data_IF_305756607564
#
_entry.id   IF_305756607564
#
_cell.length_a   1.000
_cell.length_b   1.000
_cell.length_c   1.000
_cell.angle_alpha   90.00
_cell.angle_beta   90.00
_cell.angle_gamma   90.00
#
_symmetry.space_group_name_H-M   'P 1'
#
loop_
_entity.id
_entity.type
_entity.pdbx_description
1 polymer ?
#
# COMPACT_ATOMS: atom_id res chain seq x y z
N UNK A 1 -33.58 30.63 -12.11
CA UNK A 1 -32.39 31.14 -12.09
C UNK A 1 -31.46 30.71 -11.57
N UNK A 2 -30.59 29.81 -12.15
CA UNK A 2 -30.31 28.55 -12.13
C UNK A 2 -28.83 29.31 -10.80
N UNK A 3 -28.47 28.88 -9.82
CA UNK A 3 -27.36 29.32 -8.70
C UNK A 3 -26.19 28.35 -9.25
N UNK A 4 -25.69 28.65 -9.84
CA UNK A 4 -23.74 28.21 -10.01
C UNK A 4 -22.85 28.52 -9.05
N UNK A 5 -22.45 27.43 -7.89
CA UNK A 5 -21.89 27.94 -6.53
C UNK A 5 -20.12 28.10 -7.55
N UNK A 6 -19.27 28.63 -6.34
CA UNK A 6 -18.43 29.57 -7.37
C UNK A 6 -17.43 28.11 -7.64
N UNK A 7 -16.81 28.36 -9.41
CA UNK A 7 -16.39 27.12 -10.25
C UNK A 7 -14.80 27.84 -9.75
N UNK A 8 -13.97 27.12 -9.23
CA UNK A 8 -12.70 27.56 -9.17
C UNK A 8 -11.97 27.09 -10.34
N UNK A 9 -12.47 26.72 -11.48
CA UNK A 9 -11.96 26.39 -12.82
C UNK A 9 -12.98 25.92 -13.88
N UNK A 10 -13.09 26.62 -14.97
CA UNK A 10 -13.92 25.99 -16.16
C UNK A 10 -12.84 26.00 -17.47
N UNK A 11 -11.64 26.52 -17.53
CA UNK A 11 -10.94 26.31 -18.86
C UNK A 11 -9.31 26.15 -18.10
N UNK A 12 -7.93 24.94 -18.05
CA UNK A 12 -6.81 25.13 -18.31
C UNK A 12 -6.08 25.07 -19.11
N UNK A 13 -5.16 26.16 -19.21
CA UNK A 13 -4.33 25.81 -20.76
C UNK A 13 -3.02 25.04 -20.58
N UNK A 14 -2.79 24.10 -21.75
CA UNK A 14 -1.72 23.35 -20.90
C UNK A 14 -0.75 24.43 -22.35
N UNK A 15 0.28 25.33 -21.71
CA UNK A 15 1.43 25.67 -22.58
C UNK A 15 2.93 24.95 -22.82
N UNK A 16 3.70 24.92 -24.22
CA UNK A 16 4.76 24.13 -24.23
C UNK A 16 5.09 22.75 -25.04
N UNK A 17 3.44 22.37 -24.93
CA UNK A 17 3.29 20.93 -25.77
C UNK A 17 3.96 21.14 -27.28
N UNK A 18 4.71 20.23 -27.77
CA UNK A 18 5.67 20.09 -28.98
C UNK A 18 4.99 18.72 -29.72
N UNK A 19 4.71 18.71 -30.82
CA UNK A 19 4.07 17.37 -31.97
C UNK A 19 4.64 15.90 -31.30
N UNK A 20 5.43 15.80 -30.38
CA UNK A 20 6.26 14.71 -29.59
C UNK A 20 5.47 14.22 -28.31
N UNK A 21 4.78 15.16 -27.53
CA UNK A 21 4.66 15.63 -26.56
C UNK A 21 3.06 14.49 -26.27
N UNK A 22 2.93 13.75 -25.18
CA UNK A 22 2.31 13.32 -24.78
C UNK A 22 1.25 13.35 -23.96
N UNK A 23 0.15 13.07 -23.71
CA UNK A 23 -0.73 13.79 -22.68
C UNK A 23 -0.66 13.16 -21.21
N UNK A 24 -0.46 14.03 -19.83
CA UNK A 24 -0.10 14.14 -18.70
C UNK A 24 -0.88 12.84 -18.03
N UNK A 25 -1.72 11.84 -18.73
CA UNK A 25 -2.55 10.98 -18.18
C UNK A 25 -1.44 9.90 -18.11
N UNK A 26 -0.19 9.78 -19.17
CA UNK A 26 0.39 8.48 -19.22
C UNK A 26 1.95 9.11 -18.59
N UNK A 27 2.05 10.17 -18.08
CA UNK A 27 3.39 11.00 -17.75
C UNK A 27 3.60 11.22 -15.79
N UNK A 28 2.48 10.66 -15.17
CA UNK A 28 2.87 10.24 -13.60
C UNK A 28 3.81 9.66 -13.35
N UNK A 29 5.49 10.09 -14.04
CA UNK A 29 6.67 9.51 -13.71
C UNK A 29 7.41 10.09 -12.43
N UNK A 30 7.01 10.00 -11.18
CA UNK A 30 8.22 11.05 -10.52
C UNK A 30 9.37 10.26 -10.45
N UNK A 31 10.84 10.73 -11.12
CA UNK A 31 12.09 9.96 -10.96
C UNK A 31 12.17 10.56 -9.55
N UNK A 32 11.57 10.19 -8.24
CA UNK A 32 11.98 9.53 -7.29
C UNK A 32 12.91 7.61 -8.02
N UNK A 33 13.26 7.22 -7.13
CA UNK A 33 13.73 5.97 -7.82
C UNK A 33 12.19 4.95 -7.54
N UNK A 34 11.03 5.25 -7.25
CA UNK A 34 9.81 4.81 -6.94
C UNK A 34 9.06 5.13 -8.37
N UNK A 35 9.19 5.88 -9.35
CA UNK A 35 7.82 5.54 -10.47
C UNK A 35 8.56 4.15 -11.98
N UNK A 36 8.84 3.84 -11.77
CA UNK A 36 8.75 2.21 -12.37
C UNK A 36 7.20 2.03 -12.64
N UNK A 37 6.49 2.53 -12.82
CA UNK A 37 4.68 2.13 -13.12
C UNK A 37 4.49 1.02 -12.06
N UNK A 38 4.23 1.68 -11.26
CA UNK A 38 4.18 0.52 -9.56
C UNK A 38 2.33 0.32 -9.61
N UNK A 39 1.82 -0.64 -10.35
CA UNK A 39 0.74 -1.03 -10.12
C UNK A 39 0.44 -0.73 -8.79
N UNK A 40 -0.48 0.22 -8.16
CA UNK A 40 -0.53 0.36 -6.84
C UNK A 40 -1.39 -1.03 -6.34
N UNK A 41 -0.37 -1.88 -5.39
CA UNK A 41 -0.29 -2.91 -4.80
C UNK A 41 -1.99 -3.17 -3.98
N UNK A 42 -2.71 -4.47 -4.01
CA UNK A 42 -4.45 -4.39 -3.60
C UNK A 42 -4.12 -3.48 -2.28
N UNK A 43 -5.35 -3.49 -1.82
CA UNK A 43 -5.47 -2.63 -0.42
C UNK A 43 -5.23 -4.23 0.19
N UNK A 44 -5.11 -3.69 2.07
CA UNK A 44 -5.16 -4.89 2.83
C UNK A 44 -6.61 -4.95 3.20
N UNK A 45 -6.95 -5.93 3.22
CA UNK A 45 -8.35 -6.80 3.55
C UNK A 45 -8.75 -7.45 4.91
N UNK A 46 -7.90 -8.25 5.02
CA UNK A 46 -7.60 -9.26 5.96
C UNK A 46 -5.99 -9.24 7.02
N UNK A 47 -6.04 -9.25 8.33
CA UNK A 47 -5.05 -9.63 9.00
C UNK A 47 -5.11 -11.27 9.90
N UNK A 48 -4.32 -11.83 10.41
CA UNK A 48 -4.18 -12.95 10.78
C UNK A 48 -2.84 -13.10 11.80
N UNK A 49 -2.55 -12.95 13.22
CA UNK A 49 -1.96 -13.40 14.06
C UNK A 49 -0.92 -14.83 14.09
N UNK A 50 0.23 -15.16 13.99
CA UNK A 50 0.39 -16.52 14.08
C UNK A 50 1.52 -16.55 15.36
N UNK A 51 1.30 -17.71 16.08
CA UNK A 51 2.68 -17.93 17.16
C UNK A 51 3.33 -18.86 16.52
N UNK A 52 4.44 -18.90 15.79
CA UNK A 52 5.69 -19.18 15.10
C UNK A 52 6.05 -20.78 16.00
N UNK A 53 6.10 -20.20 17.43
CA UNK A 53 7.25 -20.94 18.10
C UNK A 53 5.73 -22.15 18.86
N UNK A 54 4.73 -21.71 18.67
CA UNK A 54 3.39 -22.99 18.87
C UNK A 54 3.56 -23.92 17.88
N UNK A 55 4.24 -23.60 16.46
CA UNK A 55 3.89 -24.37 15.63
C UNK A 55 3.12 -23.64 14.45
N UNK A 56 2.45 -23.02 14.85
CA UNK A 56 1.22 -21.89 14.02
C UNK A 56 1.94 -21.75 12.30
N UNK A 57 1.45 -22.00 10.96
CA UNK A 57 2.20 -21.66 10.02
C UNK A 57 1.43 -20.35 9.70
N UNK A 58 1.79 -19.54 8.72
CA UNK A 58 1.08 -18.49 7.59
C UNK A 58 0.44 -18.59 7.00
N UNK A 59 -1.34 -18.57 7.34
CA UNK A 59 -2.24 -18.84 6.37
C UNK A 59 -1.80 -18.70 5.12
N UNK A 60 -2.56 -19.36 4.08
CA UNK A 60 -2.75 -19.48 2.64
C UNK A 60 -3.04 -18.19 1.95
N UNK A 61 -1.93 -17.48 1.39
CA UNK A 61 -2.28 -16.42 0.72
C UNK A 61 -2.08 -14.63 1.36
N UNK A 62 -1.71 -15.73 2.90
CA UNK A 62 -1.33 -14.03 3.48
C UNK A 62 0.39 -13.87 3.41
N UNK A 63 0.43 -12.87 4.02
CA UNK A 63 2.24 -12.43 3.71
C UNK A 63 2.47 -11.37 5.52
N UNK A 64 3.52 -12.88 5.84
CA UNK A 64 4.06 -12.21 7.28
C UNK A 64 5.07 -11.66 7.68
N UNK A 65 5.01 -10.47 8.40
CA UNK A 65 5.82 -9.68 8.61
C UNK A 65 7.09 -9.92 9.92
N UNK A 66 7.96 -10.55 8.89
CA UNK A 66 8.96 -11.12 9.91
C UNK A 66 9.88 -10.26 10.56
N UNK A 67 10.18 -9.14 9.70
CA UNK A 67 11.34 -7.98 10.20
C UNK A 67 10.80 -7.17 9.93
N UNK A 68 10.98 -6.05 10.87
CA UNK A 68 10.58 -4.67 10.56
C UNK A 68 11.55 -3.82 9.85
N UNK A 69 11.10 -2.54 9.27
CA UNK A 69 12.12 -2.08 8.11
C UNK A 69 13.94 -1.69 8.42
N UNK A 70 14.05 -1.78 9.68
CA UNK A 70 14.52 -1.79 10.39
C UNK A 70 15.97 -2.84 10.24
N UNK A 71 15.47 -4.36 9.99
CA UNK A 71 15.86 -5.55 10.15
C UNK A 71 16.00 -6.06 11.20
N UNK A 72 14.67 -5.73 11.98
CA UNK A 72 14.72 -6.38 13.19
C UNK A 72 13.75 -7.31 13.45
N UNK A 73 13.69 -8.28 14.59
CA UNK A 73 12.79 -9.10 14.65
C UNK A 73 11.27 -8.68 14.47
N UNK A 74 10.26 -8.69 14.01
CA UNK A 74 8.90 -8.29 14.11
C UNK A 74 7.97 -9.24 14.88
N UNK A 75 8.18 -10.16 15.57
CA UNK A 75 8.17 -10.57 17.49
C UNK A 75 7.49 -9.70 17.77
N UNK A 76 6.10 -9.56 18.05
CA UNK A 76 5.36 -8.74 18.86
C UNK A 76 5.54 -8.90 20.68
N UNK A 77 6.24 -9.91 20.95
CA UNK A 77 6.42 -10.53 22.12
C UNK A 77 8.64 -10.30 22.03
N UNK A 78 9.02 -9.57 21.33
CA UNK A 78 10.42 -8.88 21.21
C UNK A 78 10.63 -9.10 22.42
N UNK A 79 11.88 -9.89 23.48
CA UNK A 79 11.70 -9.29 24.75
C UNK A 79 11.87 -10.05 26.11
N UNK A 80 10.98 -10.88 25.97
CA UNK A 80 10.25 -11.84 26.45
C UNK A 80 10.75 -13.47 26.48
N UNK A 81 11.65 -13.59 27.49
CA UNK A 81 12.45 -14.95 27.57
C UNK A 81 11.37 -16.49 27.11
N UNK A 82 10.46 -16.42 27.51
CA UNK A 82 9.60 -17.67 27.95
C UNK A 82 8.46 -16.92 26.87
N UNK A 83 8.02 -16.04 25.97
CA UNK A 83 7.02 -15.63 25.72
C UNK A 83 6.79 -16.28 24.23
N UNK A 84 6.04 -16.74 23.86
CA UNK A 84 4.86 -17.13 22.22
C UNK A 84 6.01 -16.12 21.42
N UNK A 85 6.68 -16.16 20.20
CA UNK A 85 6.89 -15.51 19.36
C UNK A 85 5.19 -15.37 18.08
N UNK A 86 5.37 -14.31 18.33
CA UNK A 86 3.83 -13.48 17.58
C UNK A 86 4.21 -12.57 16.77
N UNK A 87 3.74 -12.85 15.09
CA UNK A 87 3.95 -12.65 14.24
C UNK A 87 2.42 -11.40 13.48
N UNK A 88 2.78 -10.73 13.25
CA UNK A 88 1.93 -9.83 12.28
C UNK A 88 1.33 -10.80 10.53
N UNK A 89 0.19 -10.91 10.16
CA UNK A 89 -0.28 -11.52 8.79
C UNK A 89 -0.75 -10.49 8.00
N UNK A 90 -1.05 -10.68 6.84
CA UNK A 90 -1.55 -9.42 6.18
C UNK A 90 -1.67 -10.14 4.84
N UNK A 91 -3.30 -9.68 4.48
CA UNK A 91 -3.53 -10.61 2.80
C UNK A 91 -3.59 -9.30 2.62
N UNK A 92 -3.55 -8.67 1.14
CA UNK A 92 -4.16 -8.35 -0.06
C UNK A 92 -4.90 -8.43 -0.92
N UNK A 93 -6.40 -7.92 -0.79
CA UNK A 93 -7.14 -8.22 -2.06
C UNK A 93 -7.83 -6.88 -2.49
N UNK A 94 -8.56 -7.09 -3.61
CA UNK A 94 -9.89 -5.98 -4.37
C UNK A 94 -11.30 -6.67 -4.10
N UNK A 95 -10.96 -7.95 -3.10
CA UNK A 95 -12.45 -8.70 -3.46
C UNK A 95 -12.95 -8.28 -1.48
N UNK A 96 -12.79 -7.30 -0.84
CA UNK A 96 -13.47 -6.88 0.22
C UNK A 96 -12.77 -5.38 0.05
N UNK A 97 -13.66 -4.26 1.26
CA UNK A 97 -12.87 -2.75 1.67
C UNK A 97 -11.89 -3.24 2.21
N UNK A 98 -11.22 -1.96 1.83
CA UNK A 98 -9.85 -1.77 2.61
C UNK A 98 -9.86 -1.78 4.25
N UNK A 99 -9.01 -2.66 4.99
CA UNK A 99 -9.07 -1.70 6.18
C UNK A 99 -8.35 -0.39 6.24
N UNK A 100 -8.83 0.40 7.03
CA UNK A 100 -9.40 1.97 7.95
C UNK A 100 -8.93 2.37 9.06
#
# INVERSE_FOLDING_TARGET
MENKGPRVADYFVLAGLTDSSTPLEQEIHFDDVCHKTAKPKPPITDLAVVMRSLGEEVPPGYTCVESTPSGLSADLNNGSLMAPQIFLCYRRGRDKPPLT
#
